data_IF_318879075518
#
_entry.id   IF_318879075518
#
_cell.length_a   1.000
_cell.length_b   1.000
_cell.length_c   1.000
_cell.angle_alpha   90.00
_cell.angle_beta   90.00
_cell.angle_gamma   90.00
#
_symmetry.space_group_name_H-M   'P 1'
#
loop_
_entity.id
_entity.type
_entity.pdbx_description
1 polymer ?
#
# COMPACT_ATOMS: atom_id res chain seq x y z
N UNK A 1 18.95 8.34 7.29
CA UNK A 1 19.35 7.12 6.75
C UNK A 1 18.85 6.59 8.07
N UNK A 2 18.07 6.87 9.25
CA UNK A 2 17.68 5.96 10.05
C UNK A 2 15.52 5.70 9.72
N UNK A 3 15.14 7.22 9.29
CA UNK A 3 14.14 7.37 8.99
C UNK A 3 13.69 6.37 7.19
N UNK A 4 14.81 6.18 6.64
CA UNK A 4 13.93 4.84 5.61
C UNK A 4 13.82 3.46 6.79
N UNK A 5 14.84 3.21 7.34
CA UNK A 5 14.95 1.97 8.24
C UNK A 5 13.64 1.68 9.11
N UNK A 6 13.27 2.94 9.35
CA UNK A 6 11.69 3.27 10.41
C UNK A 6 10.80 2.67 9.23
N UNK A 7 10.52 3.28 8.50
CA UNK A 7 9.34 3.18 7.15
C UNK A 7 9.31 1.96 6.71
N UNK A 8 10.44 1.34 6.08
CA UNK A 8 11.21 -0.11 5.64
C UNK A 8 10.12 -0.81 6.56
N UNK A 9 10.34 -1.09 7.92
CA UNK A 9 10.16 -1.61 9.13
C UNK A 9 8.08 -1.95 9.42
N UNK A 10 8.20 -0.27 9.34
CA UNK A 10 6.99 -0.75 9.08
C UNK A 10 5.89 -1.20 8.40
N UNK A 11 6.40 -0.71 7.06
CA UNK A 11 6.02 -1.54 5.51
C UNK A 11 5.93 -2.97 5.76
N UNK A 12 7.15 -3.54 6.25
CA UNK A 12 7.02 -4.98 6.77
C UNK A 12 6.24 -5.56 8.28
N UNK A 13 6.16 -4.38 8.79
CA UNK A 13 5.22 -4.67 10.24
C UNK A 13 3.51 -5.06 9.46
N UNK A 14 3.39 -3.84 8.40
CA UNK A 14 2.02 -3.86 8.33
C UNK A 14 1.71 -4.76 7.15
N UNK A 15 2.59 -5.34 5.79
CA UNK A 15 2.03 -6.54 5.45
C UNK A 15 2.22 -7.98 6.18
N UNK A 16 3.30 -7.68 6.74
CA UNK A 16 3.46 -9.20 7.92
C UNK A 16 2.15 -9.46 8.37
N UNK A 17 1.74 -8.16 9.19
CA UNK A 17 0.23 -8.04 9.60
C UNK A 17 -0.99 -8.53 8.96
N UNK A 18 -0.91 -8.23 7.94
CA UNK A 18 -2.15 -8.65 6.77
C UNK A 18 -1.86 -10.25 6.44
N UNK A 19 -0.66 -11.01 6.08
CA UNK A 19 -0.58 -12.43 6.20
C UNK A 19 -0.65 -12.68 7.00
N UNK A 20 -0.46 -12.38 8.23
CA UNK A 20 -0.97 -13.15 9.80
C UNK A 20 -2.02 -13.12 10.31
N UNK A 21 -2.79 -12.07 10.21
CA UNK A 21 -4.24 -11.76 10.99
C UNK A 21 -5.77 -12.13 9.74
N UNK A 22 -4.87 -11.42 8.65
CA UNK A 22 -6.07 -11.60 7.98
C UNK A 22 -5.63 -12.34 6.02
N UNK A 23 -5.24 -13.31 6.16
CA UNK A 23 -4.55 -14.49 5.07
C UNK A 23 -5.59 -14.28 3.80
N UNK A 24 -7.22 -14.54 5.08
CA UNK A 24 -8.14 -14.78 3.75
C UNK A 24 -8.84 -13.59 2.85
N UNK A 25 -8.83 -12.31 3.53
CA UNK A 25 -8.58 -11.11 3.00
C UNK A 25 -7.95 -11.00 1.93
N UNK A 26 -6.70 -11.14 2.34
CA UNK A 26 -6.18 -11.25 0.99
C UNK A 26 -6.03 -11.92 -0.08
N UNK A 27 -6.68 -13.22 -0.44
CA UNK A 27 -6.64 -14.27 -1.24
C UNK A 27 -8.15 -13.33 -2.10
N UNK A 28 -8.85 -13.12 -1.33
CA UNK A 28 -10.17 -12.64 -2.06
C UNK A 28 -9.85 -11.35 -2.35
N UNK A 29 -8.84 -10.26 -1.89
CA UNK A 29 -8.27 -9.05 -2.83
C UNK A 29 -8.30 -9.86 -4.28
N UNK A 30 -7.07 -10.62 -3.78
CA UNK A 30 -5.93 -11.10 -5.51
C UNK A 30 -7.06 -11.26 -6.87
N UNK A 31 -8.10 -12.45 -5.88
CA UNK A 31 -9.44 -13.10 -6.74
C UNK A 31 -9.92 -11.73 -7.34
N UNK A 32 -10.82 -10.96 -6.57
CA UNK A 32 -11.35 -9.72 -7.26
C UNK A 32 -10.18 -9.10 -8.48
N UNK A 33 -8.98 -8.82 -7.65
CA UNK A 33 -8.16 -8.24 -8.68
C UNK A 33 -7.76 -9.21 -9.76
N UNK A 34 -7.57 -10.14 -9.96
CA UNK A 34 -7.65 -11.08 -11.12
C UNK A 34 -8.45 -11.40 -12.32
N UNK A 35 -9.95 -11.03 -11.87
CA UNK A 35 -11.04 -10.71 -12.11
C UNK A 35 -11.41 -9.39 -12.89
N UNK A 36 -10.60 -8.79 -12.92
CA UNK A 36 -10.51 -7.19 -13.31
C UNK A 36 -9.43 -7.75 -14.77
N UNK A 37 -10.00 -5.88 -15.58
CA UNK A 37 -8.54 -5.96 -16.97
C UNK A 37 -7.58 -5.46 -15.88
N UNK A 38 -6.67 -6.00 -16.76
CA UNK A 38 -5.15 -5.37 -16.02
C UNK A 38 -5.30 -3.64 -16.34
N UNK A 39 -5.69 -3.19 -17.61
CA UNK A 39 -6.44 -1.79 -17.34
C UNK A 39 -6.40 -1.43 -16.11
N UNK A 40 -7.32 -1.59 -15.54
CA UNK A 40 -8.32 -1.48 -14.39
C UNK A 40 -7.37 -1.44 -13.54
N UNK A 41 -6.46 -2.70 -13.37
CA UNK A 41 -5.44 -2.85 -12.36
C UNK A 41 -4.43 -1.95 -12.00
N UNK A 42 -4.22 -1.01 -13.01
CA UNK A 42 -2.93 -0.45 -13.76
C UNK A 42 -3.45 0.66 -13.21
N UNK A 43 -4.68 1.18 -13.38
CA UNK A 43 -5.06 2.38 -13.16
C UNK A 43 -5.71 2.43 -11.34
N UNK A 44 -6.03 1.17 -10.53
CA UNK A 44 -6.06 1.33 -9.33
C UNK A 44 -4.73 1.39 -8.56
N UNK A 45 -3.54 0.61 -9.28
CA UNK A 45 -2.30 1.20 -9.00
C UNK A 45 -1.65 2.95 -8.49
N UNK A 46 -1.83 3.03 -10.10
CA UNK A 46 -1.43 4.26 -10.07
C UNK A 46 -2.54 5.72 -8.98
N UNK A 47 -3.72 5.57 -8.93
CA UNK A 47 -4.56 6.13 -7.76
C UNK A 47 -3.84 5.85 -6.74
N UNK A 48 -3.26 4.35 -6.55
CA UNK A 48 -2.60 4.42 -4.90
C UNK A 48 -1.15 4.62 -4.94
N UNK A 49 -0.45 4.58 -5.74
CA UNK A 49 1.09 5.70 -5.74
C UNK A 49 0.40 7.46 -5.52
N UNK A 50 -0.59 7.80 -6.65
CA UNK A 50 -0.37 9.46 -6.60
C UNK A 50 -1.26 9.56 -4.93
N UNK A 51 -1.76 9.12 -4.53
CA UNK A 51 -2.86 9.50 -3.09
C UNK A 51 -2.02 9.32 -2.21
N UNK A 52 -0.47 7.62 -2.41
CA UNK A 52 0.58 7.82 -1.25
C UNK A 52 1.05 9.17 -1.36
N UNK A 53 1.74 9.71 -2.83
CA UNK A 53 2.64 10.88 -2.68
C UNK A 53 1.71 11.95 -2.26
N UNK A 54 0.51 11.81 -2.46
CA UNK A 54 0.00 13.77 -1.91
C UNK A 54 -0.11 13.78 -0.23
N UNK A 55 -0.12 12.02 0.22
CA UNK A 55 -0.18 11.98 1.57
C UNK A 55 1.43 12.44 2.15
N UNK A 56 1.62 12.00 1.56
CA UNK A 56 3.41 11.93 1.55
C UNK A 56 4.01 13.67 2.28
N UNK A 57 3.60 14.01 0.86
CA UNK A 57 3.41 15.77 0.31
C UNK A 57 2.71 16.56 1.60
N UNK A 58 1.31 16.35 2.11
CA UNK A 58 0.76 16.38 3.13
C UNK A 58 1.54 16.58 4.31
N UNK A 59 2.35 15.50 4.65
CA UNK A 59 2.84 15.13 6.42
C UNK A 59 4.22 15.92 5.87
N UNK A 60 4.72 15.82 5.11
CA UNK A 60 5.49 17.49 4.83
C UNK A 60 5.21 18.47 4.93
N UNK A 61 4.43 19.10 4.49
CA UNK A 61 3.78 20.62 4.64
C UNK A 61 3.52 20.69 6.51
N UNK A 62 2.88 19.57 6.59
CA UNK A 62 2.41 19.84 8.01
C UNK A 62 3.75 19.60 9.11
N UNK A 63 4.73 19.95 8.37
CA UNK A 63 6.02 19.72 9.57
C UNK A 63 6.80 18.82 10.03
N UNK A 64 6.78 17.39 9.11
CA UNK A 64 7.26 16.63 9.43
C UNK A 64 7.98 16.23 8.59
#
# INVERSE_FOLDING_TARGET
MSLILLALGLVMIFEGLVYALAPSLLERMLETLRQMPEAAVRQIGFLVIVGGLIFVWVAFQIGV
#
